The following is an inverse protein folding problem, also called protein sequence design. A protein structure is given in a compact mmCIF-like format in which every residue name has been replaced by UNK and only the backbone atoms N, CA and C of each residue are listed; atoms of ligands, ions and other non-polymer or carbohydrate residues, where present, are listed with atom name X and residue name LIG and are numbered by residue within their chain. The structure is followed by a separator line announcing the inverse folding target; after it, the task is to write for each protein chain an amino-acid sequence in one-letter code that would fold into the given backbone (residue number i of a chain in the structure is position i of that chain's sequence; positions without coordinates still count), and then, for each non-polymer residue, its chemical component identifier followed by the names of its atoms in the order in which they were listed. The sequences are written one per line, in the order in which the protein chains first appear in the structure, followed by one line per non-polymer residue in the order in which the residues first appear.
data_IF_572462093310
#
_entry.id   IF_572462093310
#
_cell.length_a   1.000
_cell.length_b   1.000
_cell.length_c   1.000
_cell.angle_alpha   90.00
_cell.angle_beta   90.00
_cell.angle_gamma   90.00
#
_symmetry.space_group_name_H-M   'P 1'
#
loop_
_entity.id
_entity.type
_entity.pdbx_description
1 polymer ?
#
# COMPACT_ATOMS: atom_id res chain seq x y z
N UNK A 1 65.57 -3.08 4.06
CA UNK A 1 66.54 -3.78 4.72
C UNK A 1 66.25 -4.10 6.44
N UNK A 2 65.78 -5.36 7.32
CA UNK A 2 66.46 -5.45 8.88
C UNK A 2 67.94 -6.01 8.91
N UNK A 3 68.34 -5.85 9.79
CA UNK A 3 68.66 -6.78 10.74
C UNK A 3 68.59 -6.51 12.27
N UNK A 4 68.27 -7.34 12.69
CA UNK A 4 69.01 -8.20 14.19
C UNK A 4 69.01 -8.00 15.64
N UNK A 5 68.19 -8.03 16.23
CA UNK A 5 68.25 -8.48 17.54
C UNK A 5 69.62 -8.92 17.65
N UNK A 6 70.32 -8.48 19.39
CA UNK A 6 70.26 -9.18 20.55
C UNK A 6 70.40 -8.60 21.76
N UNK A 7 70.01 -9.95 22.46
CA UNK A 7 69.70 -9.89 24.04
C UNK A 7 71.00 -9.99 24.90
N UNK A 8 71.17 -9.18 25.91
CA UNK A 8 72.08 -9.45 26.91
C UNK A 8 71.63 -8.55 28.06
N UNK A 9 71.02 -9.31 29.08
CA UNK A 9 71.16 -9.50 30.44
C UNK A 9 72.19 -8.72 31.51
N UNK A 10 71.26 -8.01 32.35
CA UNK A 10 71.51 -8.29 34.07
C UNK A 10 71.95 -7.19 34.82
N UNK A 11 70.74 -7.21 35.68
CA UNK A 11 70.86 -7.43 36.81
C UNK A 11 71.43 -5.55 37.84
N UNK A 12 69.48 -5.16 38.05
CA UNK A 12 69.73 -5.12 39.78
C UNK A 12 70.56 -3.51 40.28
N UNK A 13 69.76 -2.64 40.32
CA UNK A 13 69.91 -1.82 41.59
C UNK A 13 69.48 -0.63 41.61
N UNK A 14 67.95 0.05 41.72
CA UNK A 14 68.01 1.45 42.05
C UNK A 14 66.48 1.29 42.65
N UNK A 15 66.67 1.83 44.06
CA UNK A 15 66.01 2.58 45.00
C UNK A 15 66.13 3.63 45.09
N UNK A 16 65.22 4.38 44.10
CA UNK A 16 65.21 5.77 44.57
C UNK A 16 63.92 6.52 44.35
N UNK A 17 63.07 6.95 45.63
CA UNK A 17 61.99 8.13 45.53
C UNK A 17 60.96 8.18 44.67
N UNK A 18 59.81 7.81 44.95
CA UNK A 18 58.54 8.31 44.78
C UNK A 18 58.26 9.42 45.19
N UNK A 19 58.19 10.24 44.00
CA UNK A 19 58.16 11.79 44.64
C UNK A 19 56.50 11.89 45.21
N UNK A 20 55.55 11.92 45.89
CA UNK A 20 54.27 12.43 46.41
C UNK A 20 54.08 13.48 45.47
N UNK A 21 53.12 12.74 44.25
CA UNK A 21 52.64 12.99 43.05
C UNK A 21 51.24 13.83 44.29
N UNK A 22 51.18 14.30 44.76
CA UNK A 22 50.26 15.32 45.31
C UNK A 22 49.36 15.58 44.04
N UNK A 23 47.89 14.89 43.87
CA UNK A 23 47.08 15.36 42.93
C UNK A 23 46.48 16.16 43.57
N UNK A 24 46.30 17.61 42.49
CA UNK A 24 45.37 18.35 43.41
C UNK A 24 44.00 17.88 43.43
N UNK A 25 43.03 18.32 44.68
CA UNK A 25 42.16 18.02 45.01
C UNK A 25 40.73 18.87 44.37
N UNK A 26 40.31 18.51 42.86
CA UNK A 26 39.82 18.83 42.32
C UNK A 26 37.96 19.33 43.01
N UNK A 27 38.12 20.53 43.26
CA UNK A 27 36.72 21.17 43.96
C UNK A 27 35.80 21.14 42.78
N UNK A 28 34.71 19.98 43.10
CA UNK A 28 33.64 19.97 41.83
C UNK A 28 32.79 20.81 42.37
N UNK A 29 32.47 21.61 41.49
CA UNK A 29 31.20 22.43 40.98
C UNK A 29 29.65 22.14 41.86
N UNK A 30 29.08 22.96 42.57
CA UNK A 30 27.64 22.10 43.03
C UNK A 30 26.81 21.07 42.41
N UNK A 31 26.86 21.33 41.18
CA UNK A 31 26.33 20.47 40.12
C UNK A 31 26.95 19.25 40.55
N UNK A 32 28.24 19.34 40.15
CA UNK A 32 29.07 18.41 39.99
C UNK A 32 29.24 17.13 41.23
N UNK A 33 29.16 17.78 42.14
CA UNK A 33 29.01 17.12 43.74
C UNK A 33 27.72 16.54 43.37
N UNK A 34 26.47 17.09 43.05
CA UNK A 34 25.02 16.41 43.00
C UNK A 34 25.14 15.47 42.14
N UNK A 35 25.88 15.29 41.10
CA UNK A 35 25.80 14.34 40.07
C UNK A 35 26.68 13.15 40.56
N UNK A 36 27.83 13.44 41.23
CA UNK A 36 28.84 12.24 41.96
C UNK A 36 27.80 11.97 43.41
N UNK A 37 26.89 12.73 44.02
CA UNK A 37 26.23 12.13 45.27
C UNK A 37 24.88 10.70 44.41
N UNK A 38 24.08 11.38 43.71
CA UNK A 38 23.37 10.75 42.39
C UNK A 38 24.04 9.46 42.24
N UNK A 39 24.84 9.35 41.70
CA UNK A 39 25.87 8.43 40.98
C UNK A 39 26.19 6.88 42.47
N UNK A 40 26.69 8.19 43.51
CA UNK A 40 27.36 7.20 44.67
C UNK A 40 26.11 6.48 45.27
N UNK A 41 24.92 7.36 45.35
CA UNK A 41 23.63 6.83 46.13
C UNK A 41 23.21 5.79 45.11
N UNK A 42 23.09 5.74 43.49
CA UNK A 42 22.20 4.56 43.26
C UNK A 42 23.25 3.58 42.87
N UNK A 43 25.15 3.47 43.43
CA UNK A 43 25.87 2.35 43.25
C UNK A 43 25.29 2.04 44.53
N UNK A 44 25.18 2.50 45.91
CA UNK A 44 24.88 2.10 46.72
C UNK A 44 23.87 1.53 46.85
N UNK A 45 22.44 1.84 46.43
CA UNK A 45 21.45 1.15 46.08
C UNK A 45 21.34 0.35 45.61
N UNK A 46 21.80 -0.20 44.48
CA UNK A 46 22.24 -1.41 43.71
C UNK A 46 23.28 -2.35 44.29
N UNK A 47 23.76 -1.94 45.13
CA UNK A 47 24.67 -2.68 46.10
C UNK A 47 23.69 -3.18 47.42
N UNK A 48 22.72 -2.88 47.59
CA UNK A 48 21.94 -3.19 49.10
C UNK A 48 21.06 -4.02 48.41
N UNK A 49 20.51 -3.73 47.31
CA UNK A 49 19.97 -5.04 46.39
C UNK A 49 20.57 -5.72 45.51
N UNK A 50 20.56 -6.76 46.70
CA UNK A 50 21.48 -8.30 45.72
C UNK A 50 20.15 -8.54 44.86
N UNK A 51 19.66 -7.99 43.93
CA UNK A 51 18.79 -8.37 42.69
C UNK A 51 19.87 -9.09 42.09
N UNK A 52 20.48 -10.01 41.59
CA UNK A 52 21.11 -10.89 41.00
C UNK A 52 20.37 -10.06 39.45
N UNK A 53 21.22 -10.27 38.42
CA UNK A 53 20.92 -9.27 37.19
C UNK A 53 20.61 -10.97 36.22
N UNK A 54 19.44 -11.22 36.76
CA UNK A 54 18.54 -12.24 36.02
C UNK A 54 18.51 -11.47 34.55
N UNK A 55 19.20 -12.24 33.56
CA UNK A 55 18.85 -11.74 32.16
C UNK A 55 17.37 -12.24 32.01
N UNK A 56 16.62 -11.70 31.81
CA UNK A 56 15.42 -12.03 31.47
C UNK A 56 14.68 -12.72 30.59
N UNK A 57 15.35 -13.86 30.38
CA UNK A 57 14.49 -14.56 29.21
C UNK A 57 13.57 -14.55 29.01
N UNK A 58 12.57 -14.51 29.91
CA UNK A 58 11.31 -14.24 30.22
C UNK A 58 10.73 -12.88 29.01
N UNK A 59 11.62 -11.58 29.60
CA UNK A 59 11.30 -10.39 28.89
C UNK A 59 11.40 -10.39 27.24
N UNK A 60 12.94 -11.08 27.04
CA UNK A 60 13.13 -11.64 25.86
C UNK A 60 12.23 -12.16 24.75
N UNK A 61 11.58 -13.20 25.57
CA UNK A 61 10.20 -13.92 24.98
C UNK A 61 9.46 -13.23 24.90
N UNK A 62 8.91 -12.65 25.97
CA UNK A 62 7.45 -12.07 25.67
C UNK A 62 7.65 -10.75 24.53
N UNK A 63 9.31 -10.12 24.13
CA UNK A 63 8.82 -9.33 23.50
C UNK A 63 8.69 -9.85 21.91
N UNK A 64 9.39 -10.61 21.93
CA UNK A 64 9.18 -11.93 20.94
C UNK A 64 7.94 -12.22 20.00
N UNK A 65 6.95 -13.06 21.61
CA UNK A 65 5.62 -12.86 21.43
C UNK A 65 4.82 -11.73 20.65
N UNK A 66 5.06 -10.80 21.42
CA UNK A 66 4.51 -9.23 21.25
C UNK A 66 4.57 -9.02 19.73
N UNK A 67 5.68 -9.16 19.13
CA UNK A 67 5.83 -8.80 17.65
C UNK A 67 5.80 -9.70 17.02
N UNK A 68 5.06 -11.44 17.39
CA UNK A 68 4.72 -12.33 16.31
C UNK A 68 3.21 -11.63 16.26
N UNK A 69 2.82 -11.06 17.32
CA UNK A 69 1.10 -10.71 17.79
C UNK A 69 0.89 -9.99 16.51
N UNK A 70 1.64 -9.02 16.67
CA UNK A 70 1.46 -7.51 16.02
C UNK A 70 1.41 -7.88 14.49
N UNK A 71 2.69 -8.66 14.19
CA UNK A 71 2.57 -9.00 12.78
C UNK A 71 1.73 -9.82 12.30
N UNK A 72 0.76 -10.92 12.94
CA UNK A 72 -0.34 -12.00 12.92
C UNK A 72 -1.83 -10.97 12.56
N UNK A 73 -1.54 -9.57 13.35
CA UNK A 73 -2.30 -8.84 13.37
C UNK A 73 -3.01 -7.56 12.03
N UNK A 74 -1.49 -7.36 11.83
CA UNK A 74 -0.94 -6.60 10.99
C UNK A 74 -1.50 -7.38 9.17
N UNK A 75 -1.48 -9.00 9.05
CA UNK A 75 -1.36 -9.29 8.03
C UNK A 75 -2.78 -9.93 8.05
N UNK A 76 -3.61 -9.98 9.22
CA UNK A 76 -5.25 -10.21 9.31
C UNK A 76 -5.90 -8.99 8.74
N UNK A 77 -5.21 -7.91 8.71
CA UNK A 77 -6.19 -6.80 8.88
C UNK A 77 -5.62 -6.30 6.98
N UNK A 78 -4.74 -6.64 7.12
CA UNK A 78 -4.45 -6.79 5.30
C UNK A 78 -5.22 -7.36 4.69
N UNK A 79 -5.67 -8.67 4.92
CA UNK A 79 -5.92 -9.87 4.34
C UNK A 79 -7.55 -9.30 4.33
N UNK A 80 -8.02 -8.69 5.57
CA UNK A 80 -9.46 -7.82 4.90
C UNK A 80 -9.95 -6.82 4.14
N UNK A 81 -8.46 -6.09 4.40
CA UNK A 81 -8.74 -5.00 3.09
C UNK A 81 -8.64 -5.49 2.02
N UNK A 82 -7.88 -6.83 1.56
CA UNK A 82 -7.68 -7.32 0.30
C UNK A 82 -9.23 -7.93 0.09
N UNK A 83 -9.55 -8.58 0.81
CA UNK A 83 -10.96 -9.66 1.00
C UNK A 83 -12.16 -8.11 0.53
N UNK A 84 -12.12 -6.92 1.58
CA UNK A 84 -13.21 -6.37 0.68
C UNK A 84 -13.00 -5.74 -0.66
N UNK A 85 -11.71 -5.45 -0.69
CA UNK A 85 -11.73 -4.87 -1.92
C UNK A 85 -12.05 -6.24 -3.21
N UNK A 86 -11.32 -7.16 -3.16
CA UNK A 86 -12.07 -8.55 -4.26
C UNK A 86 -13.23 -8.14 -4.26
N UNK A 87 -14.42 -8.43 -2.82
CA UNK A 87 -15.57 -8.47 -3.08
C UNK A 87 -16.05 -6.97 -3.71
N UNK A 88 -15.19 -6.40 -3.59
CA UNK A 88 -16.07 -4.87 -4.50
C UNK A 88 -15.77 -4.60 -5.70
N UNK A 89 -14.36 -5.25 -6.19
CA UNK A 89 -13.90 -5.85 -7.76
C UNK A 89 -15.31 -6.71 -8.37
N UNK A 90 -15.41 -7.17 -7.36
CA UNK A 90 -16.41 -8.29 -7.59
C UNK A 90 -17.89 -8.34 -8.03
N UNK A 91 -18.31 -7.12 -7.45
CA UNK A 91 -19.84 -6.33 -7.56
C UNK A 91 -19.84 -5.32 -8.85
N UNK A 92 -18.52 -4.39 -8.78
CA UNK A 92 -18.34 -3.92 -10.05
C UNK A 92 -18.32 -4.77 -11.39
N UNK A 93 -17.67 -6.12 -11.22
CA UNK A 93 -17.80 -6.47 -12.77
C UNK A 93 -19.22 -7.38 -12.66
N UNK A 94 -19.82 -7.98 -11.73
CA UNK A 94 -21.83 -8.32 -12.31
C UNK A 94 -22.38 -7.10 -12.31
N UNK A 95 -22.12 -5.57 -11.86
CA UNK A 95 -22.83 -4.41 -12.34
C UNK A 95 -22.72 -4.30 -13.90
N UNK A 96 -20.67 -4.39 -14.58
CA UNK A 96 -20.88 -3.97 -15.53
C UNK A 96 -21.60 -5.55 -16.65
N UNK A 97 -21.39 -6.35 -16.11
CA UNK A 97 -21.62 -7.57 -16.91
C UNK A 97 -23.42 -7.73 -16.94
N UNK A 98 -24.33 -6.97 -16.15
CA UNK A 98 -25.79 -6.76 -16.85
C UNK A 98 -25.92 -5.97 -17.27
N UNK A 99 -24.88 -4.57 -17.31
CA UNK A 99 -24.93 -3.34 -18.12
C UNK A 99 -24.66 -4.32 -19.53
N UNK A 100 -23.68 -4.91 -19.53
CA UNK A 100 -23.63 -5.66 -20.69
C UNK A 100 -24.61 -6.28 -21.76
N UNK A 101 -25.34 -6.86 -20.67
CA UNK A 101 -26.32 -8.04 -21.10
C UNK A 101 -27.54 -7.08 -21.59
N UNK A 102 -28.10 -5.82 -20.86
CA UNK A 102 -29.01 -5.16 -21.52
C UNK A 102 -28.36 -4.32 -22.46
N UNK A 103 -27.41 -3.96 -23.05
CA UNK A 103 -27.11 -3.61 -24.30
C UNK A 103 -27.12 -4.67 -25.27
N UNK A 104 -26.94 -5.78 -25.71
CA UNK A 104 -26.92 -6.94 -25.86
C UNK A 104 -28.43 -7.12 -26.17
N UNK A 105 -29.75 -6.83 -25.35
CA UNK A 105 -31.22 -6.79 -25.07
C UNK A 105 -31.19 -5.49 -25.92
N UNK A 106 -30.73 -4.60 -25.75
CA UNK A 106 -31.29 -3.70 -26.78
C UNK A 106 -30.60 -4.24 -28.12
N UNK A 107 -29.74 -4.18 -28.10
CA UNK A 107 -29.30 -4.43 -29.99
C UNK A 107 -30.11 -5.59 -30.52
N UNK A 108 -30.30 -6.59 -29.82
CA UNK A 108 -31.42 -7.34 -30.31
C UNK A 108 -32.84 -7.06 -30.83
N UNK A 109 -33.21 -5.78 -30.73
CA UNK A 109 -34.70 -5.57 -30.80
C UNK A 109 -34.32 -4.65 -31.75
N UNK A 110 -33.22 -3.86 -32.61
CA UNK A 110 -33.07 -3.00 -32.87
C UNK A 110 -33.08 -3.41 -34.90
N UNK A 111 -33.20 -2.54 -36.19
CA UNK A 111 -33.49 -2.91 -37.36
C UNK A 111 -32.33 -3.26 -38.10
N UNK A 112 -31.08 -4.09 -37.20
CA UNK A 112 -29.88 -4.78 -37.68
C UNK A 112 -29.85 -6.03 -38.22
N UNK A 113 -28.67 -6.25 -38.91
CA UNK A 113 -28.57 -7.72 -39.01
C UNK A 113 -28.25 -8.81 -37.66
N UNK A 114 -28.72 -9.89 -37.80
CA UNK A 114 -28.10 -10.69 -36.20
C UNK A 114 -26.69 -10.68 -36.35
N UNK A 115 -25.77 -10.57 -35.32
CA UNK A 115 -24.53 -10.49 -34.97
C UNK A 115 -23.60 -9.48 -35.88
N UNK A 116 -24.25 -8.37 -36.08
CA UNK A 116 -23.46 -7.48 -36.89
C UNK A 116 -22.41 -6.82 -35.34
N UNK A 117 -21.44 -6.67 -35.74
CA UNK A 117 -20.63 -6.01 -34.80
C UNK A 117 -20.93 -4.34 -34.93
N UNK A 118 -21.40 -3.86 -33.74
CA UNK A 118 -21.76 -2.43 -33.53
C UNK A 118 -21.05 -1.92 -31.96
N UNK A 119 -20.65 -1.02 -32.09
CA UNK A 119 -20.33 0.02 -31.07
C UNK A 119 -21.57 -0.28 -30.15
N UNK A 120 -21.04 0.63 -28.79
CA UNK A 120 -22.01 1.14 -27.44
C UNK A 120 -22.69 2.30 -28.08
N UNK A 121 -22.06 3.25 -29.01
CA UNK A 121 -22.58 4.42 -29.02
C UNK A 121 -23.18 4.03 -30.09
N UNK A 122 -22.84 3.67 -31.71
CA UNK A 122 -23.52 3.19 -32.49
C UNK A 122 -24.79 1.77 -32.12
N UNK A 123 -25.51 1.85 -31.30
CA UNK A 123 -26.13 1.01 -30.79
C UNK A 123 -27.40 2.06 -30.49
N UNK A 124 -26.39 2.77 -29.42
CA UNK A 124 -27.42 3.71 -28.73
C UNK A 124 -27.94 4.96 -30.04
N UNK A 125 -27.30 5.36 -30.76
CA UNK A 125 -27.85 6.39 -32.01
C UNK A 125 -29.00 5.80 -32.92
N UNK A 126 -28.44 4.52 -33.38
CA UNK A 126 -29.30 3.61 -34.01
C UNK A 126 -31.00 3.42 -32.69
N UNK A 127 -30.59 3.32 -32.03
CA UNK A 127 -31.71 3.37 -30.87
C UNK A 127 -32.86 4.60 -31.23
N UNK A 128 -32.11 5.52 -30.33
CA UNK A 128 -32.77 6.76 -30.99
C UNK A 128 -33.23 7.15 -32.41
N UNK A 129 -32.60 6.92 -33.32
CA UNK A 129 -33.07 6.93 -34.73
C UNK A 129 -34.51 6.12 -34.69
N UNK A 130 -34.05 4.96 -34.23
CA UNK A 130 -35.23 4.02 -34.54
C UNK A 130 -37.03 4.79 -33.85
N UNK A 131 -36.64 4.74 -32.85
CA UNK A 131 -37.69 5.39 -31.74
C UNK A 131 -38.30 6.64 -32.60
N UNK A 132 -37.63 7.46 -33.10
CA UNK A 132 -37.83 8.63 -33.49
C UNK A 132 -38.88 8.43 -35.07
N UNK A 133 -38.22 7.13 -35.69
CA UNK A 133 -39.03 6.39 -37.12
C UNK A 133 -40.12 5.87 -36.82
N UNK A 134 -40.17 5.31 -35.59
CA UNK A 134 -41.31 4.38 -35.06
C UNK A 134 -42.98 5.67 -34.24
N UNK A 135 -42.12 6.15 -34.19
CA UNK A 135 -42.92 7.96 -33.86
C UNK A 135 -43.83 8.40 -34.93
N UNK A 136 -42.69 8.45 -35.94
CA UNK A 136 -43.39 8.85 -37.34
C UNK A 136 -44.30 7.70 -38.48
N UNK A 137 -44.25 5.97 -37.78
CA UNK A 137 -44.93 5.04 -38.34
C UNK A 137 -46.43 5.66 -38.03
N UNK A 138 -46.54 6.17 -36.86
CA UNK A 138 -47.33 6.03 -36.00
C UNK A 138 -48.41 7.36 -36.67
N UNK A 139 -48.10 8.25 -37.11
CA UNK A 139 -48.71 9.65 -37.28
C UNK A 139 -48.07 9.72 -39.00
N UNK A 140 -49.38 8.61 -39.49
CA UNK A 140 -49.53 8.33 -40.00
C UNK A 140 -50.04 9.83 -41.54
N UNK A 141 -50.28 10.95 -40.54
CA UNK A 141 -50.64 11.96 -41.59
C UNK A 141 -49.38 13.34 -42.32
N UNK A 142 -48.14 12.66 -42.37
CA UNK A 142 -47.19 12.90 -42.86
C UNK A 142 -45.88 12.11 -42.90
N UNK A 143 -46.04 11.99 -44.44
CA UNK A 143 -45.54 10.84 -45.43
C UNK A 143 -44.31 12.01 -45.33
N UNK A 144 -43.87 13.04 -45.32
CA UNK A 144 -42.35 13.50 -46.06
C UNK A 144 -41.15 13.40 -44.85
N UNK A 145 -42.12 13.74 -43.42
CA UNK A 145 -41.15 13.43 -41.94
C UNK A 145 -41.05 11.47 -41.98
N UNK A 146 -41.93 10.63 -42.16
CA UNK A 146 -41.55 9.21 -42.15
C UNK A 146 -41.14 9.48 -43.10
N UNK A 147 -40.27 9.57 -44.33
CA UNK A 147 -39.45 9.49 -45.37
C UNK A 147 -37.77 9.95 -44.86
N UNK A 148 -37.86 11.25 -44.40
CA UNK A 148 -36.73 11.84 -43.48
C UNK A 148 -36.19 11.22 -42.24
N UNK A 149 -37.29 10.46 -41.79
CA UNK A 149 -36.96 9.69 -40.81
C UNK A 149 -36.33 8.70 -41.03
N UNK A 150 -37.17 7.71 -41.83
CA UNK A 150 -36.64 6.55 -42.55
C UNK A 150 -35.18 6.77 -42.88
N UNK A 151 -34.78 7.80 -43.78
CA UNK A 151 -33.39 8.12 -44.25
C UNK A 151 -32.15 8.21 -43.08
N UNK A 152 -32.59 9.07 -41.28
CA UNK A 152 -31.82 9.32 -40.87
C UNK A 152 -31.87 8.16 -40.11
N UNK A 153 -32.13 7.08 -40.13
CA UNK A 153 -32.56 5.44 -39.40
C UNK A 153 -30.94 4.78 -40.12
N UNK A 154 -31.51 4.47 -41.63
CA UNK A 154 -30.40 3.81 -42.53
C UNK A 154 -29.51 4.79 -42.47
N UNK A 155 -29.49 6.32 -42.59
CA UNK A 155 -28.04 6.48 -42.35
C UNK A 155 -27.14 5.94 -40.92
N UNK A 156 -27.69 5.92 -40.03
CA UNK A 156 -27.21 5.87 -38.76
C UNK A 156 -27.06 4.20 -38.55
N UNK A 157 -27.95 3.15 -39.43
CA UNK A 157 -26.87 2.12 -39.81
C UNK A 157 -25.98 1.69 -40.42
N UNK A 158 -25.99 2.55 -41.37
CA UNK A 158 -24.89 2.23 -42.37
C UNK A 158 -23.46 2.81 -41.29
N UNK A 159 -23.31 4.29 -41.16
CA UNK A 159 -22.20 4.60 -39.83
C UNK A 159 -21.69 3.62 -39.46
N UNK A 160 -22.66 3.14 -38.30
CA UNK A 160 -22.79 2.06 -37.19
C UNK A 160 -21.59 0.64 -38.24
N UNK A 161 -21.80 0.38 -39.86
CA UNK A 161 -21.29 -0.79 -39.90
C UNK A 161 -19.66 -0.57 -40.12
N UNK A 162 -19.24 0.87 -40.30
CA UNK A 162 -18.38 1.45 -41.07
C UNK A 162 -17.10 1.87 -39.29
N UNK A 163 -17.47 1.85 -38.56
CA UNK A 163 -16.73 2.19 -37.23
C UNK A 163 -16.56 0.94 -36.41
N UNK A 164 -16.75 -0.18 -36.87
CA UNK A 164 -16.50 -1.37 -36.32
C UNK A 164 -15.28 -2.50 -36.66
N UNK A 165 -14.45 -1.36 -37.15
CA UNK A 165 -13.15 -1.50 -37.33
C UNK A 165 -12.11 -1.29 -36.15
N UNK A 166 -12.33 -2.08 -35.07
CA UNK A 166 -11.11 -2.63 -34.04
C UNK A 166 -10.58 -2.86 -33.57
N UNK A 167 -9.89 -3.85 -34.28
CA UNK A 167 -8.10 -4.92 -34.19
C UNK A 167 -8.01 -4.88 -32.67
#
# INVERSE_FOLDING_TARGET
MMPLHRSAKKDGKSGRIVKNLEYPVVQYSFGSQILLKLLQQQILLSALTNHEPKYDLTEHQHRKAQKKLERAEKIQQQNICVARRSEANARERNRVQHLADMFERLKSVLPIEYDVKISKLATLRIASAYIGYLGCVLDTNNVVRLLESEQHLMLSICEARMFSRKV
#
